data_IF_684882340982
#
_entry.id   IF_684882340982
#
_cell.length_a   1.000
_cell.length_b   1.000
_cell.length_c   1.000
_cell.angle_alpha   90.00
_cell.angle_beta   90.00
_cell.angle_gamma   90.00
#
_symmetry.space_group_name_H-M   'P 1'
#
loop_
_entity.id
_entity.type
_entity.pdbx_description
1 polymer ?
#
# COMPACT_ATOMS: atom_id res chain seq x y z
N UNK A 1 -8.49 -25.08 10.45
CA UNK A 1 -7.02 -24.69 10.67
C UNK A 1 -7.01 -24.15 9.26
N UNK A 2 -6.25 -22.50 9.53
CA UNK A 2 -6.88 -22.21 7.70
C UNK A 2 -5.26 -22.80 6.85
N UNK A 3 -4.77 -23.71 7.12
CA UNK A 3 -3.49 -23.78 6.67
C UNK A 3 -2.53 -22.39 6.27
N UNK A 4 -3.21 -21.25 6.79
CA UNK A 4 -1.98 -20.26 6.39
C UNK A 4 -1.77 -19.97 8.12
N UNK A 5 -0.45 -19.78 8.23
CA UNK A 5 0.16 -19.26 9.09
C UNK A 5 0.47 -17.82 9.41
N UNK A 6 0.26 -17.14 8.26
CA UNK A 6 -0.13 -15.34 8.27
C UNK A 6 -0.85 -14.72 7.28
N UNK A 7 -1.56 -13.70 6.98
CA UNK A 7 -2.46 -13.52 6.23
C UNK A 7 -1.97 -11.53 6.01
N UNK A 8 -2.38 -11.47 4.97
CA UNK A 8 -1.79 -10.10 4.21
C UNK A 8 -3.06 -9.62 4.18
N UNK A 9 -3.70 -8.40 4.34
CA UNK A 9 -4.91 -7.93 3.94
C UNK A 9 -4.68 -6.46 3.45
N UNK A 10 -4.99 -6.03 2.60
CA UNK A 10 -5.74 -4.90 1.71
C UNK A 10 -6.60 -4.06 2.58
N UNK A 11 -6.36 -2.96 2.90
CA UNK A 11 -7.66 -2.02 3.57
C UNK A 11 -8.74 -1.05 2.62
N UNK A 12 -8.29 -0.44 1.92
CA UNK A 12 -8.94 0.13 1.01
C UNK A 12 -9.41 -0.99 0.20
N UNK A 13 -11.34 -0.96 -0.01
CA UNK A 13 -12.08 -1.64 -1.07
C UNK A 13 -12.09 -3.25 -0.35
N UNK A 14 -11.23 -3.55 1.10
CA UNK A 14 -11.15 -4.98 1.30
C UNK A 14 -11.74 -4.82 2.49
N UNK A 15 -11.22 -4.39 3.24
CA UNK A 15 -12.21 -4.20 4.62
C UNK A 15 -12.95 -2.85 4.95
N UNK A 16 -12.48 -2.01 4.45
CA UNK A 16 -13.16 -0.27 4.62
C UNK A 16 -13.90 0.13 3.07
N UNK A 17 -14.59 0.17 2.90
CA UNK A 17 -15.44 1.25 1.19
C UNK A 17 -15.73 2.05 2.17
N UNK A 18 -15.50 3.58 0.85
CA UNK A 18 -16.46 4.78 1.53
C UNK A 18 -16.06 5.76 2.80
N UNK A 19 -15.12 4.84 3.28
CA UNK A 19 -15.24 5.43 5.08
C UNK A 19 -15.74 4.79 5.88
N UNK A 20 -17.02 3.12 5.34
CA UNK A 20 -17.54 2.76 6.29
C UNK A 20 -16.66 1.22 6.51
N UNK A 21 -17.01 0.20 7.47
CA UNK A 21 -16.54 -0.98 7.06
C UNK A 21 -17.48 -1.66 5.88
N UNK A 22 -16.63 -2.47 5.14
CA UNK A 22 -17.07 -3.60 4.16
C UNK A 22 -18.06 -4.38 5.30
N UNK A 23 -19.76 -5.22 4.47
CA UNK A 23 -20.23 -5.46 5.96
C UNK A 23 -19.64 -7.11 5.94
N UNK A 24 -19.86 -7.30 7.33
CA UNK A 24 -18.97 -8.36 7.83
C UNK A 24 -17.33 -8.31 7.79
N UNK A 25 -16.83 -7.43 7.52
CA UNK A 25 -14.98 -7.66 7.28
C UNK A 25 -14.51 -7.64 8.94
N UNK A 26 -15.08 -6.72 9.79
CA UNK A 26 -15.18 -7.11 11.53
C UNK A 26 -15.29 -8.21 12.08
N UNK A 27 -15.99 -9.34 11.49
CA UNK A 27 -16.29 -10.52 12.21
C UNK A 27 -15.38 -11.28 11.14
N UNK A 28 -14.99 -11.03 10.05
CA UNK A 28 -13.98 -12.26 9.11
C UNK A 28 -12.44 -11.51 9.92
N UNK A 29 -11.55 -10.29 10.11
CA UNK A 29 -11.16 -10.41 10.83
C UNK A 29 -10.65 -10.97 12.22
N UNK A 30 -12.14 -11.33 12.88
CA UNK A 30 -11.85 -11.85 14.45
C UNK A 30 -11.55 -13.33 14.19
N UNK A 31 -12.31 -13.68 13.07
CA UNK A 31 -12.01 -15.25 12.72
C UNK A 31 -10.79 -15.77 12.16
N UNK A 32 -10.44 -15.15 11.42
CA UNK A 32 -8.48 -14.96 10.80
C UNK A 32 -7.72 -15.14 12.16
N UNK A 33 -8.32 -14.42 13.28
CA UNK A 33 -7.18 -14.27 14.52
C UNK A 33 -7.79 -15.51 15.38
N UNK A 34 -9.10 -16.36 15.35
CA UNK A 34 -9.25 -17.46 15.86
C UNK A 34 -8.71 -18.57 15.05
N UNK A 35 -7.84 -18.39 14.15
CA UNK A 35 -7.22 -19.57 13.48
C UNK A 35 -5.70 -19.57 14.28
N UNK A 36 -5.24 -18.50 14.59
CA UNK A 36 -3.62 -18.47 15.08
C UNK A 36 -3.20 -17.68 14.00
N UNK A 37 -3.49 -17.57 12.85
CA UNK A 37 -2.89 -16.87 12.02
C UNK A 37 -2.11 -15.60 12.67
N UNK A 38 -1.03 -15.18 11.64
CA UNK A 38 -0.45 -13.64 11.91
C UNK A 38 -1.62 -12.92 10.82
N UNK A 39 -1.56 -11.43 11.42
CA UNK A 39 -2.45 -10.84 10.36
C UNK A 39 -1.60 -9.18 10.44
N UNK A 40 -1.73 -9.36 8.99
CA UNK A 40 -0.83 -7.97 8.82
C UNK A 40 -1.82 -6.93 7.89
N UNK A 41 -2.07 -5.69 7.84
CA UNK A 41 -3.08 -4.73 7.01
C UNK A 41 -2.31 -3.77 6.59
N UNK A 42 -2.16 -3.76 5.26
CA UNK A 42 -0.81 -3.91 4.73
C UNK A 42 -2.12 -2.23 3.21
N UNK A 43 -1.73 -0.97 3.64
CA UNK A 43 -2.25 -0.27 2.72
C UNK A 43 -1.49 0.75 2.09
N UNK A 44 -1.57 0.77 0.99
CA UNK A 44 -0.93 1.88 -0.25
C UNK A 44 -0.65 3.26 -0.05
N UNK A 45 -1.92 3.56 1.07
CA UNK A 45 -2.02 4.96 1.66
C UNK A 45 -0.47 5.27 2.41
N UNK A 46 0.06 6.68 1.79
CA UNK A 46 1.50 6.98 1.91
C UNK A 46 1.46 8.02 3.68
N UNK A 47 0.40 8.05 3.55
CA UNK A 47 0.17 9.70 4.50
C UNK A 47 0.02 9.61 5.81
N UNK A 48 -0.16 8.29 6.33
CA UNK A 48 -0.79 8.21 7.65
C UNK A 48 0.21 7.51 8.00
N UNK A 49 0.50 7.69 9.61
CA UNK A 49 1.22 7.03 10.52
C UNK A 49 0.75 5.99 10.85
N UNK A 50 1.31 4.18 11.25
CA UNK A 50 0.99 3.15 11.88
C UNK A 50 -0.26 3.34 12.84
N UNK A 51 0.11 4.11 13.73
CA UNK A 51 -0.98 4.23 14.69
C UNK A 51 -1.96 4.98 14.66
N UNK A 52 -2.09 5.96 14.04
CA UNK A 52 -3.04 6.88 13.34
C UNK A 52 -4.17 6.15 12.65
N UNK A 53 -3.52 4.85 11.70
CA UNK A 53 -3.91 4.46 10.75
C UNK A 53 -5.13 3.48 12.02
N UNK A 54 -4.31 2.78 12.70
CA UNK A 54 -4.69 1.76 13.66
C UNK A 54 -5.84 2.50 14.52
N UNK A 55 -6.03 4.30 15.01
CA UNK A 55 -7.10 4.42 15.66
C UNK A 55 -8.06 5.01 14.89
N UNK A 56 -8.22 5.21 13.83
CA UNK A 56 -8.78 5.12 12.61
C UNK A 56 -9.71 4.21 12.23
N UNK A 57 -9.49 2.75 11.96
CA UNK A 57 -9.42 1.24 12.23
C UNK A 57 -10.56 1.00 13.53
N UNK A 58 -9.98 1.48 14.58
CA UNK A 58 -10.55 1.11 15.96
C UNK A 58 -11.74 2.09 15.88
N UNK A 59 -12.00 3.37 15.46
CA UNK A 59 -12.73 4.15 15.52
C UNK A 59 -14.14 3.65 14.84
N UNK A 60 -14.01 2.64 13.50
CA UNK A 60 -14.84 1.80 12.77
C UNK A 60 -15.11 0.50 13.62
N UNK A 61 -14.24 -0.02 14.59
CA UNK A 61 -14.91 -1.14 15.48
C UNK A 61 -14.01 -2.13 14.99
N UNK A 62 -12.69 -2.04 14.58
CA UNK A 62 -11.86 -2.98 13.91
C UNK A 62 -11.01 -3.25 15.44
N UNK A 63 -10.59 -4.41 15.61
CA UNK A 63 -9.49 -4.60 16.84
C UNK A 63 -7.94 -4.87 16.38
N UNK A 64 -7.36 -3.84 16.04
CA UNK A 64 -5.83 -3.58 15.32
C UNK A 64 -4.92 -3.32 16.74
N UNK A 65 -3.89 -4.62 16.22
CA UNK A 65 -3.08 -4.69 17.33
C UNK A 65 -1.79 -3.72 17.27
N UNK A 66 -0.51 -3.15 17.86
CA UNK A 66 0.84 -2.70 17.60
C UNK A 66 1.27 -3.44 16.53
N UNK A 67 1.84 -2.82 15.54
CA UNK A 67 2.56 -3.50 14.48
C UNK A 67 1.73 -4.51 13.61
N UNK A 68 0.45 -4.48 13.37
CA UNK A 68 -0.71 -5.38 12.42
C UNK A 68 -0.90 -4.40 11.62
N UNK A 69 0.10 -2.89 11.22
CA UNK A 69 -0.20 -2.23 10.00
C UNK A 69 1.11 -1.58 9.00
N UNK A 70 0.83 -2.04 8.15
CA UNK A 70 1.87 -1.25 7.45
C UNK A 70 1.43 -0.70 6.03
N UNK A 71 2.38 0.44 5.93
CA UNK A 71 1.77 1.40 5.05
C UNK A 71 3.29 2.02 3.81
N UNK A 72 2.58 2.39 2.68
CA UNK A 72 3.30 2.43 1.74
C UNK A 72 4.27 3.83 1.76
N UNK A 73 4.01 4.70 2.96
CA UNK A 73 5.01 5.30 3.69
C UNK A 73 6.02 4.98 4.58
N UNK A 74 5.40 4.13 5.13
CA UNK A 74 6.64 3.36 5.92
C UNK A 74 7.66 2.51 5.32
N UNK A 75 7.37 1.88 4.17
CA UNK A 75 8.41 1.40 3.43
C UNK A 75 9.27 2.14 2.57
N UNK A 76 8.51 3.36 2.06
CA UNK A 76 9.57 4.47 1.98
C UNK A 76 10.42 4.80 2.91
N UNK A 77 9.96 4.78 4.09
CA UNK A 77 10.82 5.65 5.05
C UNK A 77 11.89 4.43 5.02
N UNK A 78 11.88 3.25 5.38
CA UNK A 78 12.78 2.09 5.29
C UNK A 78 13.43 1.83 4.37
N UNK A 79 13.15 2.17 2.91
CA UNK A 79 13.60 1.89 1.77
C UNK A 79 15.13 3.25 1.88
N UNK A 80 14.39 4.53 2.37
CA UNK A 80 15.56 5.76 2.72
C UNK A 80 16.65 5.46 3.89
N UNK A 81 16.09 4.80 4.83
CA UNK A 81 16.92 4.63 5.94
C UNK A 81 18.28 3.33 5.18
N UNK A 82 18.25 2.77 4.25
CA UNK A 82 19.01 1.15 3.99
C UNK A 82 20.08 1.93 2.83
N UNK A 83 18.94 2.68 1.74
CA UNK A 83 20.01 3.29 0.62
C UNK A 83 20.35 4.64 0.59
N UNK A 84 19.39 5.57 1.45
CA UNK A 84 20.19 6.66 1.45
C UNK A 84 20.00 7.78 2.62
N UNK A 85 20.61 7.02 3.92
CA UNK A 85 21.01 7.51 5.43
C UNK A 85 20.66 9.01 5.68
N UNK A 86 21.42 9.20 4.67
CA UNK A 86 22.24 10.66 4.65
C UNK A 86 21.81 11.79 3.63
N UNK A 87 20.93 11.45 2.62
CA UNK A 87 20.89 12.03 1.47
C UNK A 87 19.72 12.91 2.21
N UNK A 88 19.50 14.38 1.67
CA UNK A 88 18.83 15.09 1.26
C UNK A 88 17.52 15.13 0.31
N UNK A 89 16.21 14.82 0.84
CA UNK A 89 15.39 14.03 0.75
C UNK A 89 13.93 14.98 -0.09
N UNK A 90 13.68 15.26 -1.30
CA UNK A 90 12.79 16.19 -1.51
C UNK A 90 11.49 15.94 -1.60
N UNK A 91 10.23 16.11 -0.43
CA UNK A 91 8.89 15.48 -1.39
C UNK A 91 7.77 15.76 -1.62
N UNK A 92 7.72 15.70 -3.30
CA UNK A 92 6.41 16.31 -3.59
C UNK A 92 5.12 14.93 -3.13
N UNK A 93 4.68 15.48 -2.17
CA UNK A 93 3.55 14.77 -1.62
C UNK A 93 3.04 15.55 -0.29
N UNK A 94 1.87 14.85 0.22
CA UNK A 94 1.34 15.64 1.28
C UNK A 94 2.18 15.62 2.85
N UNK A 95 1.70 16.58 3.34
CA UNK A 95 2.60 16.62 5.24
C UNK A 95 2.82 15.57 5.73
N UNK A 96 1.66 14.54 5.90
CA UNK A 96 1.63 13.38 6.17
C UNK A 96 2.51 12.61 6.33
N UNK A 97 3.15 12.45 4.82
CA UNK A 97 4.43 12.03 3.98
C UNK A 97 5.51 12.55 5.08
N UNK A 98 5.73 13.86 4.95
CA UNK A 98 6.94 14.48 5.54
C UNK A 98 6.38 14.18 7.39
N UNK A 99 6.12 14.50 7.55
CA UNK A 99 5.77 13.92 9.06
C UNK A 99 6.21 12.38 9.23
N UNK A 100 5.56 11.79 8.81
CA UNK A 100 6.24 10.54 8.62
C UNK A 100 7.70 10.00 8.61
N UNK A 101 8.22 10.84 7.14
CA UNK A 101 9.51 10.31 6.97
C UNK A 101 10.36 11.24 7.76
N UNK A 102 10.12 12.37 8.52
CA UNK A 102 10.90 13.44 9.76
C UNK A 102 10.86 12.25 11.47
N UNK A 103 9.66 11.55 11.44
CA UNK A 103 9.48 11.08 12.66
C UNK A 103 10.54 9.71 12.71
N UNK A 104 10.96 9.38 11.33
CA UNK A 104 11.98 8.56 10.94
C UNK A 104 13.38 8.74 10.85
N UNK A 105 13.75 9.97 11.06
CA UNK A 105 15.24 10.78 11.17
C UNK A 105 15.47 10.99 9.99
N UNK A 106 14.62 10.71 8.89
CA UNK A 106 14.59 11.46 7.08
C UNK A 106 15.12 12.75 7.17
N UNK A 107 16.41 13.22 6.49
CA UNK A 107 16.98 14.54 6.55
C UNK A 107 16.00 14.85 4.80
N UNK A 108 14.92 15.39 5.37
CA UNK A 108 13.72 16.58 4.31
C UNK A 108 14.55 17.69 4.10
N UNK A 109 14.69 18.28 2.63
CA UNK A 109 14.81 19.69 2.51
C UNK A 109 13.60 20.49 1.46
N UNK A 110 13.20 21.25 1.99
CA UNK A 110 12.43 22.46 0.84
C UNK A 110 13.15 22.91 -0.34
N UNK A 111 14.29 22.85 -0.23
CA UNK A 111 15.29 23.52 -1.18
C UNK A 111 15.38 22.27 -2.10
N UNK A 112 14.39 22.49 -3.58
CA UNK A 112 14.94 21.50 -4.79
C UNK A 112 16.55 21.32 -5.04
N UNK A 113 16.98 22.37 -5.07
CA UNK A 113 18.32 22.23 -5.61
C UNK A 113 19.46 21.37 -4.73
N UNK A 114 19.29 20.94 -2.97
CA UNK A 114 19.89 20.25 -2.67
C UNK A 114 19.37 18.97 -2.31
N UNK A 115 18.18 18.64 -2.99
CA UNK A 115 17.88 16.96 -3.21
C UNK A 115 19.19 16.32 -3.46
N UNK A 116 19.08 15.19 -2.86
CA UNK A 116 19.71 13.71 -3.24
C UNK A 116 18.49 12.96 -4.02
N UNK A 117 17.50 12.81 -3.40
CA UNK A 117 16.31 11.88 -3.74
C UNK A 117 15.00 12.48 -3.66
N UNK A 118 14.32 12.61 -4.98
CA UNK A 118 13.16 12.49 -5.02
C UNK A 118 11.74 11.84 -4.56
N UNK A 119 10.94 11.88 -3.81
CA UNK A 119 10.12 11.31 -3.48
C UNK A 119 8.64 12.10 -3.70
N UNK A 120 7.87 10.81 -5.22
CA UNK A 120 6.87 11.32 -5.58
C UNK A 120 5.60 10.67 -5.08
N UNK A 121 4.71 11.41 -4.23
CA UNK A 121 3.44 10.46 -3.82
C UNK A 121 2.06 11.63 -4.31
N UNK A 122 1.25 10.89 -3.47
CA UNK A 122 -0.10 11.48 -3.40
C UNK A 122 -0.30 12.91 -2.67
N UNK A 123 -0.57 14.15 -3.26
CA UNK A 123 -0.81 15.61 -3.25
C UNK A 123 -1.68 16.06 -3.95
N UNK A 124 -2.68 16.18 -2.52
CA UNK A 124 -4.49 17.18 -2.96
C UNK A 124 -4.02 18.82 -3.62
N UNK A 125 -3.19 19.07 -3.02
CA UNK A 125 -2.65 20.73 -3.40
C UNK A 125 -1.69 20.50 -4.32
N UNK A 126 -1.50 19.41 -5.15
CA UNK A 126 -0.99 19.47 -6.69
C UNK A 126 -1.00 20.56 -7.47
N UNK A 127 0.44 21.45 -7.83
CA UNK A 127 0.06 22.65 -8.63
C UNK A 127 0.97 22.47 -9.32
N UNK A 128 1.03 23.60 -10.47
CA UNK A 128 2.09 23.93 -11.55
C UNK A 128 3.21 23.73 -10.74
N UNK A 129 3.19 24.94 -9.88
CA UNK A 129 4.52 25.48 -9.37
C UNK A 129 5.40 23.97 -8.11
N UNK A 130 4.55 23.05 -7.85
CA UNK A 130 4.60 22.02 -7.48
C UNK A 130 5.34 21.18 -8.32
N UNK A 131 4.81 21.43 -9.51
CA UNK A 131 5.55 20.20 -10.55
C UNK A 131 7.08 20.86 -11.09
N UNK A 132 6.52 22.03 -11.02
CA UNK A 132 8.11 22.83 -11.47
C UNK A 132 9.34 22.27 -10.62
N UNK A 133 8.91 22.44 -9.46
CA UNK A 133 9.63 22.43 -8.26
C UNK A 133 10.87 21.21 -8.23
N UNK A 134 9.23 20.14 -8.00
CA UNK A 134 9.89 18.07 -8.31
C UNK A 134 10.93 18.35 -9.18
N UNK A 135 10.45 19.18 -10.83
CA UNK A 135 11.13 18.81 -12.01
C UNK A 135 12.45 19.17 -11.84
N UNK A 136 13.06 20.49 -11.05
CA UNK A 136 13.62 21.10 -10.70
C UNK A 136 14.98 20.47 -9.51
N UNK A 137 14.38 19.58 -8.70
CA UNK A 137 14.69 18.75 -7.54
C UNK A 137 15.00 17.15 -8.19
N UNK A 138 14.64 17.38 -9.24
CA UNK A 138 14.85 15.69 -10.04
C UNK A 138 16.26 15.53 -11.17
N UNK A 139 16.62 16.92 -10.82
CA UNK A 139 17.93 17.31 -12.08
C UNK A 139 19.28 16.20 -11.23
N UNK A 140 19.75 15.20 -11.47
CA UNK A 140 21.18 14.66 -10.52
C UNK A 140 19.99 14.11 -8.97
N UNK A 141 19.01 14.11 -8.88
CA UNK A 141 18.57 12.85 -7.77
C UNK A 141 17.65 12.19 -8.29
N UNK A 142 18.04 11.00 -7.17
CA UNK A 142 17.16 9.50 -7.44
C UNK A 142 16.00 9.63 -7.37
N UNK A 143 14.99 9.16 -8.39
CA UNK A 143 13.42 9.30 -8.38
C UNK A 143 12.98 8.36 -8.13
N UNK A 144 11.96 8.36 -6.75
CA UNK A 144 11.10 7.24 -6.01
C UNK A 144 10.04 7.73 -5.83
N UNK A 145 9.20 6.54 -6.03
CA UNK A 145 7.23 6.79 -6.14
C UNK A 145 6.78 5.81 -4.80
N UNK A 146 5.99 6.42 -3.86
CA UNK A 146 5.74 5.45 -2.86
C UNK A 146 4.66 4.32 -2.91
N UNK A 147 4.02 4.51 -4.30
CA UNK A 147 3.19 3.63 -4.69
C UNK A 147 2.21 3.95 -5.81
N UNK A 148 1.97 2.96 -7.25
CA UNK A 148 1.61 3.08 -8.12
C UNK A 148 -0.29 3.44 -8.49
N UNK A 149 -0.73 3.29 -7.65
CA UNK A 149 -1.65 3.78 -7.71
C UNK A 149 -2.47 4.92 -8.56
N UNK A 150 -2.69 5.16 -9.70
CA UNK A 150 -2.77 5.93 -10.21
C UNK A 150 -4.56 7.02 -10.10
N UNK A 151 -5.29 5.87 -9.45
CA UNK A 151 -6.71 6.53 -8.58
C UNK A 151 -7.08 6.11 -7.48
N UNK A 152 -7.83 6.80 -6.38
CA UNK A 152 -8.10 6.30 -5.27
C UNK A 152 -9.64 6.07 -5.24
N UNK A 153 -10.55 4.77 -4.99
CA UNK A 153 -11.74 4.75 -5.30
C UNK A 153 -12.48 5.43 -4.22
N UNK A 154 -13.51 6.60 -4.53
CA UNK A 154 -14.60 7.23 -3.50
C UNK A 154 -15.52 6.65 -4.08
N UNK A 155 -17.00 7.28 -3.29
CA UNK A 155 -18.14 7.32 -3.86
C UNK A 155 -18.23 7.82 -5.22
N UNK A 156 -18.82 7.49 -6.26
CA UNK A 156 -19.25 8.73 -7.45
C UNK A 156 -17.91 8.62 -8.13
N UNK A 157 -17.05 9.73 -7.95
CA UNK A 157 -15.85 9.77 -9.32
C UNK A 157 -14.69 9.17 -8.57
N UNK A 158 -13.69 8.89 -9.22
CA UNK A 158 -12.32 8.38 -9.20
C UNK A 158 -11.96 9.44 -8.44
N UNK A 159 -10.64 9.58 -7.60
CA UNK A 159 -9.88 10.75 -7.40
C UNK A 159 -8.19 10.32 -8.14
N UNK A 160 -7.52 11.35 -8.04
CA UNK A 160 -6.50 11.01 -8.42
C UNK A 160 -5.15 10.56 -7.33
N UNK A 161 -4.83 9.02 -7.60
CA UNK A 161 -3.40 9.34 -7.18
C UNK A 161 -2.31 9.04 -6.94
N UNK A 162 -1.74 8.57 -5.87
CA UNK A 162 0.11 9.19 -6.05
C UNK A 162 0.52 8.72 -7.44
N UNK A 163 0.64 7.58 -7.90
CA UNK A 163 0.78 7.29 -9.52
C UNK A 163 0.41 8.51 -10.50
N UNK A 164 -0.60 9.32 -10.13
CA UNK A 164 -1.05 10.43 -11.47
C UNK A 164 0.11 11.39 -11.05
N UNK A 165 0.38 11.65 -9.88
CA UNK A 165 1.25 13.07 -9.64
C UNK A 165 2.86 12.16 -9.92
N UNK A 166 3.27 11.11 -9.85
CA UNK A 166 4.58 10.54 -10.26
C UNK A 166 4.73 10.83 -11.88
N UNK A 167 3.48 10.13 -12.19
CA UNK A 167 3.31 10.11 -13.88
C UNK A 167 3.40 11.41 -14.09
N UNK A 168 3.23 12.63 -13.59
CA UNK A 168 3.30 14.15 -13.86
C UNK A 168 5.07 14.62 -13.81
N UNK A 169 5.06 14.00 -12.88
CA UNK A 169 6.82 14.18 -12.65
C UNK A 169 7.82 13.41 -13.53
N UNK A 170 7.46 12.37 -13.79
CA UNK A 170 8.24 11.40 -14.79
C UNK A 170 7.75 11.95 -15.93
N UNK A 171 6.65 12.33 -16.70
CA UNK A 171 6.70 13.02 -17.84
C UNK A 171 7.38 14.48 -17.92
N UNK A 172 7.05 15.03 -16.73
CA UNK A 172 7.95 16.78 -16.61
C UNK A 172 9.86 16.16 -17.05
N UNK A 173 10.11 15.01 -16.19
CA UNK A 173 11.59 15.12 -16.28
C UNK A 173 12.51 13.82 -17.57
N UNK A 174 11.30 13.35 -17.98
CA UNK A 174 11.73 12.86 -19.00
C UNK A 174 12.14 11.04 -18.63
N UNK A 175 12.14 10.53 -17.36
CA UNK A 175 12.16 9.64 -16.48
C UNK A 175 11.61 8.95 -15.58
N UNK A 176 10.98 7.73 -15.73
CA UNK A 176 10.51 6.73 -14.72
C UNK A 176 10.85 6.91 -13.18
N UNK A 177 10.86 6.61 -12.54
CA UNK A 177 10.82 5.97 -11.15
C UNK A 177 11.80 5.29 -10.59
N UNK A 178 13.03 5.22 -10.53
CA UNK A 178 14.06 3.68 -9.99
C UNK A 178 13.78 2.94 -9.22
N UNK A 179 12.88 3.30 -8.18
CA UNK A 179 11.98 2.67 -7.42
C UNK A 179 10.72 2.98 -7.61
N UNK A 180 9.25 1.79 -7.28
CA UNK A 180 8.42 2.06 -6.54
C UNK A 180 7.89 1.36 -5.48
N UNK A 181 7.65 1.89 -4.10
CA UNK A 181 7.89 1.35 -3.03
C UNK A 181 6.81 0.70 -2.18
N UNK A 182 5.53 0.94 -2.82
CA UNK A 182 4.04 0.08 -2.24
C UNK A 182 4.22 -1.39 -3.00
N UNK A 183 2.79 -1.34 -2.93
CA UNK A 183 2.57 -2.59 -3.75
C UNK A 183 2.43 -2.45 -5.33
N UNK A 184 2.76 -2.99 -5.69
CA UNK A 184 3.03 -4.99 -5.66
C UNK A 184 4.61 -4.59 -5.80
N UNK A 185 5.66 -4.12 -5.39
CA UNK A 185 7.02 -4.00 -5.13
C UNK A 185 7.72 -5.55 -4.57
N UNK A 186 8.25 -5.66 -4.90
CA UNK A 186 9.34 -6.44 -4.54
C UNK A 186 9.54 -6.35 -2.83
N UNK A 187 9.99 -5.11 -2.69
CA UNK A 187 10.44 -3.84 -1.08
C UNK A 187 8.81 -4.38 -0.38
N UNK A 188 7.51 -3.99 -0.66
CA UNK A 188 6.35 -4.14 -0.61
C UNK A 188 6.36 -5.78 -0.07
N UNK A 189 6.70 -6.70 -0.70
CA UNK A 189 6.34 -7.90 -0.23
C UNK A 189 7.68 -8.29 0.91
N UNK A 190 8.74 -7.79 0.63
CA UNK A 190 9.76 -8.17 1.73
C UNK A 190 9.41 -7.50 3.04
N UNK A 191 9.32 -6.15 3.10
CA UNK A 191 8.54 -5.48 4.38
C UNK A 191 7.45 -6.34 4.90
N UNK A 192 6.50 -6.94 3.91
CA UNK A 192 4.99 -7.26 4.70
C UNK A 192 5.82 -8.80 5.41
N UNK A 193 6.72 -9.79 4.59
CA UNK A 193 7.15 -11.09 5.14
C UNK A 193 7.63 -10.60 6.13
N UNK A 194 8.62 -9.83 6.69
CA UNK A 194 9.27 -9.65 7.37
C UNK A 194 8.48 -9.28 8.84
N UNK A 195 7.44 -8.74 9.00
CA UNK A 195 6.37 -8.06 9.58
C UNK A 195 5.81 -9.41 10.33
N UNK A 196 5.49 -10.26 9.35
CA UNK A 196 4.69 -11.39 10.06
C UNK A 196 5.21 -12.84 10.18
N UNK A 197 6.47 -12.42 9.74
CA UNK A 197 7.53 -13.65 10.50
C UNK A 197 7.29 -15.05 9.16
N UNK A 198 6.76 -15.28 8.20
CA UNK A 198 6.25 -16.42 7.87
C UNK A 198 6.76 -16.46 6.22
N UNK A 199 7.35 -17.73 6.00
CA UNK A 199 7.46 -17.78 4.17
C UNK A 199 6.38 -17.70 3.54
N UNK A 200 6.71 -16.87 2.47
CA UNK A 200 5.64 -16.95 1.19
C UNK A 200 4.24 -17.88 1.33
N UNK A 201 5.14 -19.38 1.20
CA UNK A 201 4.17 -20.30 0.87
C UNK A 201 3.57 -20.05 2.16
N UNK A 202 3.49 -19.69 2.93
CA UNK A 202 3.03 -20.37 4.19
C UNK A 202 1.70 -19.24 4.58
N UNK A 203 1.97 -17.75 3.32
CA UNK A 203 1.18 -16.30 3.85
C UNK A 203 -0.35 -16.53 2.49
N UNK A 204 -1.25 -15.95 3.15
CA UNK A 204 -2.07 -15.62 2.26
C UNK A 204 -2.25 -13.92 2.01
N UNK A 205 -2.48 -13.52 0.76
CA UNK A 205 -2.57 -11.90 0.56
C UNK A 205 -4.00 -12.00 -0.03
N UNK A 206 -4.58 -11.08 0.89
CA UNK A 206 -5.98 -10.61 0.41
C UNK A 206 -6.37 -9.00 0.13
N UNK A 207 -6.59 -9.02 -1.09
CA UNK A 207 -7.06 -7.51 -1.31
C UNK A 207 -7.88 -7.40 -2.52
N UNK A 208 -8.60 -6.38 -3.45
CA UNK A 208 -9.31 -5.83 -4.34
C UNK A 208 -8.56 -5.52 -5.59
N UNK A 209 -7.82 -5.24 -5.82
CA UNK A 209 -7.02 -5.22 -7.00
C UNK A 209 -5.80 -5.72 -7.39
N UNK A 210 -5.82 -6.44 -8.42
CA UNK A 210 -5.31 -7.39 -9.28
C UNK A 210 -3.75 -7.10 -9.67
N UNK A 211 -3.81 -5.38 -9.90
CA UNK A 211 -2.22 -4.87 -10.14
C UNK A 211 -1.56 -4.57 -9.24
N UNK A 212 -2.30 -4.39 -7.80
CA UNK A 212 -1.20 -4.11 -6.52
C UNK A 212 -1.23 -5.60 -5.55
N UNK A 213 -2.34 -5.83 -5.32
CA UNK A 213 -2.38 -6.94 -3.83
C UNK A 213 -1.97 -8.14 -4.07
N UNK A 214 -2.89 -8.73 -5.43
CA UNK A 214 -2.71 -9.93 -5.89
C UNK A 214 -1.42 -10.57 -6.45
N UNK A 215 -0.79 -9.26 -7.67
CA UNK A 215 0.36 -8.78 -8.13
C UNK A 215 1.54 -8.71 -7.14
N UNK A 216 1.70 -8.00 -5.97
CA UNK A 216 2.54 -8.67 -4.92
C UNK A 216 2.49 -10.10 -4.85
N UNK A 217 1.22 -10.53 -4.32
CA UNK A 217 1.20 -12.04 -4.14
C UNK A 217 2.10 -13.07 -4.65
N UNK A 218 1.65 -12.59 -5.74
CA UNK A 218 2.33 -14.10 -6.98
C UNK A 218 3.60 -14.04 -7.33
N UNK A 219 4.05 -12.32 -7.47
CA UNK A 219 5.71 -12.17 -7.34
C UNK A 219 6.24 -13.23 -6.39
N UNK A 220 5.72 -12.73 -4.97
CA UNK A 220 6.46 -13.44 -3.94
C UNK A 220 6.24 -14.77 -3.24
N UNK A 221 5.46 -15.03 -4.93
CA UNK A 221 5.32 -17.13 -4.22
C UNK A 221 3.55 -17.10 -3.36
N UNK A 222 2.93 -15.82 -2.68
CA UNK A 222 2.00 -16.45 -1.49
C UNK A 222 0.71 -16.72 -2.45
N UNK A 223 -0.04 -17.28 -1.65
CA UNK A 223 -1.74 -17.52 -1.60
C UNK A 223 -2.34 -16.25 -2.43
N UNK A 224 -3.28 -16.21 -3.29
CA UNK A 224 -3.89 -14.64 -3.25
C UNK A 224 -5.43 -14.89 -3.15
N UNK A 225 -6.05 -14.19 -2.52
CA UNK A 225 -7.39 -14.06 -2.92
C UNK A 225 -8.13 -12.76 -2.78
N UNK A 226 -8.49 -12.53 -3.93
CA UNK A 226 -9.29 -11.03 -4.56
C UNK A 226 -10.53 -11.16 -4.06
N UNK A 227 -10.76 -10.02 -3.62
CA UNK A 227 -12.10 -9.34 -2.83
C UNK A 227 -13.28 -8.84 -3.76
N UNK A 228 -14.42 -8.84 -4.16
CA UNK A 228 -15.49 -8.15 -4.97
C UNK A 228 -15.75 -6.66 -4.53
N UNK A 229 -15.59 -6.84 -3.29
CA UNK A 229 -16.08 -5.47 -3.00
C UNK A 229 -15.36 -3.80 -3.47
N UNK A 230 -14.20 -3.97 -3.66
CA UNK A 230 -13.42 -2.75 -3.67
C UNK A 230 -13.29 -2.61 -5.58
N UNK A 231 -12.31 -2.59 -6.13
CA UNK A 231 -12.53 -2.68 -7.68
C UNK A 231 -12.40 -3.15 -8.72
N UNK A 232 -11.75 -4.28 -8.83
CA UNK A 232 -11.77 -5.48 -9.34
C UNK A 232 -13.01 -6.13 -9.38
N UNK A 233 -13.93 -6.43 -10.75
CA UNK A 233 -14.64 -7.13 -10.92
C UNK A 233 -14.24 -8.81 -11.35
N UNK A 234 -15.96 -9.27 -11.68
CA UNK A 234 -15.68 -10.95 -11.88
C UNK A 234 -15.41 -11.13 -13.15
N UNK A 235 -15.10 -10.06 -14.02
CA UNK A 235 -14.67 -9.76 -15.45
C UNK A 235 -13.56 -9.78 -15.57
N UNK A 236 -12.60 -9.46 -14.65
CA UNK A 236 -11.42 -8.72 -14.49
C UNK A 236 -10.93 -9.70 -13.68
N UNK A 237 -11.61 -10.56 -13.01
CA UNK A 237 -10.60 -11.83 -12.36
C UNK A 237 -10.49 -12.80 -13.37
N UNK A 238 -11.98 -12.96 -14.31
CA UNK A 238 -11.73 -13.97 -15.08
C UNK A 238 -10.96 -13.96 -16.08
N UNK A 239 -10.55 -12.98 -16.61
CA UNK A 239 -9.24 -12.43 -17.50
C UNK A 239 -7.96 -12.38 -16.76
N UNK A 240 -7.81 -12.06 -15.35
CA UNK A 240 -6.66 -12.23 -14.97
C UNK A 240 -5.75 -13.52 -15.63
N UNK A 241 -4.65 -13.56 -15.64
CA UNK A 241 -3.51 -14.18 -15.96
C UNK A 241 -1.69 -13.94 -15.18
N UNK A 242 -1.56 -14.82 -14.10
CA UNK A 242 -2.14 -15.91 -13.83
C UNK A 242 -3.60 -15.71 -13.12
N UNK A 243 -4.47 -16.80 -12.99
CA UNK A 243 -5.88 -15.90 -12.17
C UNK A 243 -5.71 -16.56 -10.54
N UNK A 244 -5.87 -15.30 -10.32
CA UNK A 244 -6.52 -15.52 -8.52
C UNK A 244 -6.73 -17.14 -7.43
N UNK A 245 -5.93 -17.49 -6.48
CA UNK A 245 -6.06 -18.39 -6.23
C UNK A 245 -8.04 -18.81 -5.53
N UNK A 246 -8.00 -17.81 -5.20
CA UNK A 246 -9.67 -17.78 -4.52
C UNK A 246 -10.51 -16.02 -5.26
N UNK A 247 -11.22 -16.39 -5.31
CA UNK A 247 -12.50 -15.21 -6.07
C UNK A 247 -13.79 -15.08 -5.22
N UNK A 248 -14.15 -14.26 -4.01
CA UNK A 248 -14.59 -13.92 -3.06
C UNK A 248 -15.77 -12.63 -3.41
N UNK A 249 -16.92 -12.75 -2.95
CA UNK A 249 -17.64 -11.70 -3.08
C UNK A 249 -17.10 -10.61 -1.81
N UNK A 250 -16.94 -10.90 -0.67
CA UNK A 250 -16.22 -10.16 0.28
C UNK A 250 -15.01 -10.33 0.88
N UNK A 251 -14.36 -9.73 1.78
CA UNK A 251 -14.15 -10.02 2.71
C UNK A 251 -14.26 -10.98 4.08
N UNK A 252 -15.85 -11.08 4.27
CA UNK A 252 -16.72 -12.22 4.99
C UNK A 252 -16.71 -13.40 4.79
N UNK A 253 -16.51 -13.83 2.86
CA UNK A 253 -16.93 -15.14 3.30
C UNK A 253 -15.55 -15.78 2.83
N UNK A 254 -14.03 -15.57 3.50
CA UNK A 254 -12.63 -15.61 3.38
C UNK A 254 -12.83 -16.76 4.84
N UNK A 255 -13.83 -16.72 5.78
CA UNK A 255 -12.99 -17.73 6.60
C UNK A 255 -13.71 -19.51 6.83
N UNK A 256 -15.04 -19.12 5.78
CA UNK A 256 -15.70 -20.54 5.25
C UNK A 256 -14.98 -20.63 3.78
N UNK A 257 -14.52 -20.21 2.79
CA UNK A 257 -13.69 -20.70 2.06
C UNK A 257 -11.85 -20.97 2.18
N UNK A 258 -11.33 -20.45 3.50
CA UNK A 258 -10.40 -21.18 3.93
C UNK A 258 -10.87 -22.79 4.91
N UNK A 259 -11.92 -22.67 5.97
CA UNK A 259 -12.81 -24.05 6.54
C UNK A 259 -12.81 -25.59 5.18
N UNK A 260 -12.74 -25.11 4.01
CA UNK A 260 -12.96 -26.11 3.04
C UNK A 260 -11.39 -26.68 2.54
N UNK A 261 -10.71 -26.33 3.00
CA UNK A 261 -9.67 -27.30 2.84
C UNK A 261 -9.12 -28.43 3.46
#
# INVERSE_FOLDING_TARGET
MTGFESVVLDVDGTLVRGGDPVPGAIGALDRLRETGADVLLFSNNPTREPASYREWLADLGFEVRPGEVLTSGVVTAEYLADEHPDDPVYVVGEQGLCDLLAARDRALTDDPEAAAVVVGSIDREFTYDRLRDGLWALDGATFVATDPDRTIPVDGRPLPGSGAIVAALAGAADRDPEAVLGKPSERAATAALDRVRADAGSCLVVGDRLDTDLAMGERAGMTTALVLSGVATREDAAAADPAPDYVLESIADLPAALADR
#
